data_IF_376885709792
#
_entry.id   IF_376885709792
#
_cell.length_a   1.000
_cell.length_b   1.000
_cell.length_c   1.000
_cell.angle_alpha   90.00
_cell.angle_beta   90.00
_cell.angle_gamma   90.00
#
_symmetry.space_group_name_H-M   'P 1'
#
loop_
_entity.id
_entity.type
_entity.pdbx_description
1 polymer ?
#
# COMPACT_ATOMS: atom_id res chain seq x y z
N UNK A 1 7.30 -22.24 -6.20
CA UNK A 1 7.22 -21.69 -4.57
C UNK A 1 7.05 -20.39 -4.39
N UNK A 2 5.65 -20.55 -3.94
CA UNK A 2 5.18 -18.55 -3.56
C UNK A 2 6.38 -18.06 -2.57
N UNK A 3 7.20 -17.37 -2.67
CA UNK A 3 7.32 -17.03 -0.78
C UNK A 3 7.09 -15.84 -0.92
N UNK A 4 6.64 -15.54 0.14
CA UNK A 4 6.16 -14.18 1.25
C UNK A 4 7.30 -13.41 0.85
N UNK A 5 6.73 -11.95 0.37
CA UNK A 5 7.77 -10.54 0.48
C UNK A 5 6.92 -9.66 1.31
N UNK A 6 8.07 -9.31 1.93
CA UNK A 6 7.42 -8.45 3.16
C UNK A 6 9.02 -7.05 2.80
N UNK A 7 7.86 -5.73 2.74
CA UNK A 7 8.06 -4.37 2.12
C UNK A 7 9.75 -4.25 3.17
N UNK A 8 9.40 -4.24 4.35
CA UNK A 8 9.80 -3.58 5.28
C UNK A 8 11.13 -4.65 6.45
N UNK A 9 11.58 -5.38 5.39
CA UNK A 9 12.51 -6.28 5.79
C UNK A 9 13.28 -6.40 7.29
N UNK A 10 13.85 -4.50 6.71
CA UNK A 10 14.87 -4.46 8.13
C UNK A 10 13.68 -4.08 9.34
N UNK A 11 12.92 -3.96 9.70
CA UNK A 11 11.79 -3.29 10.70
C UNK A 11 11.85 -1.90 10.54
N UNK A 12 12.18 -1.08 9.85
CA UNK A 12 12.73 0.34 10.05
C UNK A 12 11.39 1.37 10.67
N UNK A 13 11.48 2.40 11.26
CA UNK A 13 10.42 3.07 11.53
C UNK A 13 9.71 3.61 10.52
N UNK A 14 7.84 3.41 10.97
CA UNK A 14 6.91 3.72 9.85
C UNK A 14 6.94 4.78 8.86
N UNK A 15 7.56 5.67 9.98
CA UNK A 15 7.54 6.92 9.24
C UNK A 15 8.87 7.55 8.18
N UNK A 16 10.03 6.38 8.45
CA UNK A 16 10.89 7.06 7.71
C UNK A 16 11.07 6.00 5.98
N UNK A 17 10.80 4.78 6.42
CA UNK A 17 10.52 3.83 5.65
C UNK A 17 9.79 3.95 3.86
N UNK A 18 10.21 4.25 3.31
CA UNK A 18 9.48 4.51 2.08
C UNK A 18 8.83 3.63 1.73
N UNK A 19 7.32 3.08 2.00
CA UNK A 19 6.53 2.09 1.68
C UNK A 19 6.23 2.12 0.74
N UNK A 20 5.71 3.20 -0.27
CA UNK A 20 4.78 3.36 -1.58
C UNK A 20 6.23 3.14 -2.59
N UNK A 21 7.63 3.76 -2.46
CA UNK A 21 8.15 3.28 -3.13
C UNK A 21 8.44 1.71 -4.00
N UNK A 22 8.88 1.34 -1.98
CA UNK A 22 9.21 -0.33 -1.99
C UNK A 22 8.13 -1.00 -3.26
N UNK A 23 6.30 -0.68 -2.80
CA UNK A 23 5.68 -1.22 -2.91
C UNK A 23 5.66 -1.34 -4.58
N UNK A 24 5.93 -0.23 -5.00
CA UNK A 24 6.10 0.06 -6.89
C UNK A 24 6.95 -0.59 -7.06
N UNK A 25 8.02 -0.27 -6.37
CA UNK A 25 9.34 -1.76 -6.72
C UNK A 25 8.92 -3.51 -6.75
N UNK A 26 8.08 -3.84 -5.58
CA UNK A 26 7.66 -5.08 -5.68
C UNK A 26 6.66 -5.27 -6.76
N UNK A 27 5.92 -4.75 -7.17
CA UNK A 27 5.29 -4.46 -8.65
C UNK A 27 5.84 -4.73 -9.69
N UNK A 28 6.88 -3.85 -9.61
CA UNK A 28 7.49 -3.76 -11.10
C UNK A 28 8.41 -5.07 -11.06
N UNK A 29 9.08 -6.01 -9.92
CA UNK A 29 9.78 -6.80 -9.80
C UNK A 29 8.49 -8.41 -10.11
N UNK A 30 7.26 -8.38 -9.70
CA UNK A 30 6.53 -9.03 -9.87
C UNK A 30 5.53 -9.00 -11.13
N UNK A 31 6.14 -8.05 -12.17
CA UNK A 31 5.27 -7.91 -13.18
C UNK A 31 3.59 -7.38 -12.73
N UNK A 32 3.38 -7.21 -11.40
CA UNK A 32 1.89 -6.99 -11.02
C UNK A 32 1.43 -5.46 -11.14
N UNK A 33 0.25 -5.39 -12.36
CA UNK A 33 -0.59 -4.26 -12.33
C UNK A 33 -1.11 -3.69 -11.32
N UNK A 34 -1.14 -2.53 -10.42
CA UNK A 34 -1.50 -2.19 -9.19
C UNK A 34 -2.22 -1.50 -9.56
N UNK A 35 -4.00 -0.89 -9.39
CA UNK A 35 -4.44 0.17 -10.04
C UNK A 35 -4.87 0.91 -8.71
N UNK A 36 -5.28 1.99 -8.47
CA UNK A 36 -4.63 2.85 -7.52
C UNK A 36 -6.33 3.91 -7.90
N UNK A 37 -7.30 3.68 -7.21
CA UNK A 37 -8.58 4.56 -6.84
C UNK A 37 -8.65 5.42 -5.60
N UNK A 38 -8.99 6.85 -5.90
CA UNK A 38 -8.98 7.82 -4.78
C UNK A 38 -10.49 8.26 -4.68
N UNK A 39 -11.18 8.47 -3.14
CA UNK A 39 -12.35 8.85 -2.94
C UNK A 39 -12.22 10.09 -1.99
N UNK A 40 -12.46 11.29 -2.02
CA UNK A 40 -12.54 11.71 -1.00
C UNK A 40 -13.86 12.04 -0.02
N UNK A 41 -13.68 12.36 1.13
CA UNK A 41 -14.70 12.03 1.88
C UNK A 41 -14.39 13.61 2.84
N UNK A 42 -15.02 14.59 2.35
CA UNK A 42 -15.10 15.95 3.11
C UNK A 42 -15.53 16.77 4.22
N UNK A 43 -15.87 15.50 4.91
CA UNK A 43 -17.16 15.80 6.39
C UNK A 43 -16.31 14.66 7.07
N UNK A 44 -14.91 13.80 6.71
CA UNK A 44 -14.66 12.83 7.92
C UNK A 44 -12.94 13.15 8.48
N UNK A 45 -12.55 12.55 9.38
CA UNK A 45 -11.47 13.01 9.89
C UNK A 45 -10.28 12.19 8.94
N UNK A 46 -10.58 10.97 7.57
CA UNK A 46 -9.92 11.06 7.01
C UNK A 46 -10.30 11.65 5.43
N UNK A 47 -9.83 12.73 5.05
CA UNK A 47 -10.57 13.00 3.47
C UNK A 47 -10.29 12.32 2.56
N UNK A 48 -9.04 11.17 2.73
CA UNK A 48 -8.89 10.93 1.40
C UNK A 48 -8.60 9.23 1.73
N UNK A 49 -9.47 8.94 0.87
CA UNK A 49 -9.68 7.07 1.10
C UNK A 49 -8.50 6.80 -0.38
N UNK A 50 -7.42 6.01 -0.24
CA UNK A 50 -6.70 5.35 -1.28
C UNK A 50 -6.59 4.07 -1.42
N UNK A 51 -7.14 3.76 -2.25
CA UNK A 51 -7.33 1.96 -2.76
C UNK A 51 -6.83 1.26 -3.82
N UNK A 52 -5.69 0.20 -3.60
CA UNK A 52 -4.77 -0.10 -4.27
C UNK A 52 -5.78 -1.92 -4.77
N UNK A 53 -6.33 -2.34 -5.96
CA UNK A 53 -6.13 -3.18 -6.41
C UNK A 53 -5.48 -3.89 -7.54
N UNK A 54 -4.76 -4.95 -6.75
CA UNK A 54 -4.24 -6.22 -7.50
C UNK A 54 -4.28 -7.78 -8.00
N UNK A 55 -4.34 -8.00 -8.77
CA UNK A 55 -4.84 -9.62 -8.73
C UNK A 55 -5.92 -9.86 -8.04
N UNK A 56 -6.43 -10.63 -7.01
CA UNK A 56 -7.42 -10.58 -6.28
C UNK A 56 -7.40 -9.73 -5.11
N UNK A 57 -6.86 -9.24 -4.78
CA UNK A 57 -6.31 -8.13 -3.45
C UNK A 57 -6.82 -6.88 -3.39
N UNK A 58 -7.57 -6.39 -2.83
CA UNK A 58 -7.96 -4.56 -2.85
C UNK A 58 -7.99 -4.66 -1.35
N UNK A 59 -7.31 -2.95 -1.21
CA UNK A 59 -6.58 -2.98 -0.06
C UNK A 59 -6.98 -1.86 -0.06
N UNK A 60 -7.35 -1.14 1.11
CA UNK A 60 -7.88 0.76 1.17
C UNK A 60 -7.25 1.24 2.49
N UNK A 61 -6.53 2.44 2.55
CA UNK A 61 -5.71 2.94 2.97
C UNK A 61 -6.55 4.44 3.44
N UNK A 62 -6.33 5.10 4.35
CA UNK A 62 -7.07 6.42 4.54
C UNK A 62 -6.03 7.44 4.75
N UNK A 63 -6.05 8.84 5.17
CA UNK A 63 -5.69 9.94 5.02
C UNK A 63 -6.00 11.19 5.09
N UNK A 64 -4.65 12.14 5.48
CA UNK A 64 -5.70 14.06 5.20
C UNK A 64 -5.68 14.26 4.00
N UNK A 65 -4.51 13.37 3.59
CA UNK A 65 -3.78 14.20 2.03
C UNK A 65 -3.89 12.24 0.89
N UNK A 66 -4.04 12.23 0.00
CA UNK A 66 -4.13 11.72 -1.36
C UNK A 66 -2.52 10.72 -1.13
N UNK A 67 -1.22 11.05 -0.35
CA UNK A 67 0.31 10.73 0.23
C UNK A 67 -0.04 9.96 0.83
N UNK A 68 -0.49 10.07 2.20
CA UNK A 68 -0.81 9.72 3.67
C UNK A 68 -2.02 8.49 3.39
N UNK A 69 -3.04 8.83 2.73
CA UNK A 69 -4.08 7.45 2.49
C UNK A 69 -3.02 6.43 1.33
N UNK A 70 -2.10 6.82 0.59
CA UNK A 70 -1.46 5.82 -0.20
C UNK A 70 -0.42 5.07 0.73
N UNK A 71 0.45 6.08 1.85
CA UNK A 71 1.10 5.46 2.44
C UNK A 71 0.36 4.44 3.28
N UNK A 72 -0.58 4.64 3.84
CA UNK A 72 -1.62 3.64 5.21
C UNK A 72 -2.07 2.52 3.81
N UNK A 73 -2.52 2.36 2.93
CA UNK A 73 -2.86 1.41 1.80
C UNK A 73 -1.71 0.13 1.66
N UNK A 74 -0.87 0.81 1.81
CA UNK A 74 0.68 -0.09 1.58
C UNK A 74 0.98 -0.59 2.84
N UNK A 75 0.93 0.01 3.61
CA UNK A 75 1.30 -0.53 5.00
C UNK A 75 0.32 -1.32 5.77
N UNK A 76 -1.29 -1.36 5.16
CA UNK A 76 -2.00 -2.82 5.49
C UNK A 76 -1.81 -3.59 4.71
N UNK A 77 -1.49 -3.59 3.26
CA UNK A 77 -0.98 -4.48 2.52
C UNK A 77 0.37 -5.36 2.80
N UNK A 78 1.27 -4.70 3.58
CA UNK A 78 2.61 -5.14 3.89
C UNK A 78 2.03 -6.09 5.34
N UNK A 79 0.79 -5.38 6.15
CA UNK A 79 0.56 -6.13 7.66
C UNK A 79 -0.36 -6.93 7.59
N UNK A 80 -0.97 -7.67 6.14
CA UNK A 80 -1.85 -8.40 5.53
C UNK A 80 -0.86 -9.56 5.15
N UNK A 81 0.24 -9.29 4.59
CA UNK A 81 1.28 -10.07 4.38
C UNK A 81 0.58 -10.67 2.65
N UNK A 82 0.23 -10.45 1.96
CA UNK A 82 -0.58 -10.70 0.63
C UNK A 82 0.02 -10.10 0.11
N UNK A 83 1.68 -9.81 -0.23
CA UNK A 83 2.99 -10.03 -0.94
C UNK A 83 3.58 -11.29 -1.11
N UNK A 84 3.71 -11.19 -2.36
CA UNK A 84 4.48 -12.79 -2.98
C UNK A 84 5.45 -12.87 -3.85
N UNK A 85 6.71 -13.05 -4.21
CA UNK A 85 7.59 -13.41 -5.08
C UNK A 85 7.91 -15.05 -5.75
#
# INVERSE_FOLDING_TARGET
MVRKYTLNQAGEHIDVFPWVQEFEAWAQRTHTTVNWSYTEHPNTSALWAATASFGAHKMTGYGQTRKEAKKDAVIRIERAGILHI
#
